data_IF_651339798131
#
_entry.id   IF_651339798131
#
_cell.length_a   1.000
_cell.length_b   1.000
_cell.length_c   1.000
_cell.angle_alpha   90.00
_cell.angle_beta   90.00
_cell.angle_gamma   90.00
#
_symmetry.space_group_name_H-M   'P 1'
#
loop_
_entity.id
_entity.type
_entity.pdbx_description
1 polymer ?
#
# COMPACT_ATOMS: atom_id res chain seq x y z
N UNK A 1 52.36 -38.56 24.60
CA UNK A 1 50.91 -37.98 24.96
C UNK A 1 49.68 -39.06 25.00
N UNK A 2 48.94 -39.04 25.69
CA UNK A 2 47.89 -39.93 26.02
C UNK A 2 46.62 -39.11 25.83
N UNK A 3 45.92 -39.22 25.17
CA UNK A 3 44.39 -38.03 24.66
C UNK A 3 43.53 -38.54 24.74
N UNK A 4 42.64 -38.53 25.92
CA UNK A 4 41.49 -39.11 26.51
C UNK A 4 39.93 -38.41 26.68
N UNK A 5 39.47 -38.81 25.69
CA UNK A 5 37.70 -38.01 25.94
C UNK A 5 36.94 -38.67 27.12
N UNK A 6 36.16 -37.81 27.75
CA UNK A 6 35.39 -38.74 28.19
C UNK A 6 33.87 -38.01 28.34
N UNK A 7 32.84 -38.39 28.40
CA UNK A 7 31.40 -38.44 28.47
C UNK A 7 31.26 -39.25 30.03
N UNK A 8 30.39 -38.89 30.62
CA UNK A 8 30.25 -39.37 32.02
C UNK A 8 29.55 -40.90 32.38
N UNK A 9 29.07 -41.14 30.83
CA UNK A 9 28.64 -42.46 31.11
C UNK A 9 29.01 -43.80 29.75
N UNK A 10 29.87 -43.57 29.16
CA UNK A 10 30.78 -44.80 28.21
C UNK A 10 31.57 -44.52 27.77
N UNK A 11 32.26 -45.75 27.88
CA UNK A 11 33.84 -45.37 27.40
C UNK A 11 34.42 -44.44 26.43
N UNK A 12 35.63 -44.32 26.00
CA UNK A 12 35.67 -43.16 25.11
C UNK A 12 36.87 -43.63 24.18
N UNK A 13 36.82 -43.03 22.69
CA UNK A 13 38.05 -42.99 22.45
C UNK A 13 39.61 -42.48 22.96
N UNK A 14 40.52 -43.32 22.54
CA UNK A 14 41.66 -43.18 22.96
C UNK A 14 42.83 -42.85 21.78
N UNK A 15 43.64 -41.66 21.77
CA UNK A 15 45.09 -41.86 21.48
C UNK A 15 46.46 -42.10 21.99
N UNK A 16 47.09 -43.22 21.68
CA UNK A 16 48.60 -42.87 22.49
C UNK A 16 49.20 -43.16 21.50
N UNK A 17 50.13 -42.25 21.48
CA UNK A 17 51.83 -42.27 20.79
C UNK A 17 52.85 -42.63 22.39
N UNK A 18 52.52 -43.05 23.42
CA UNK A 18 53.82 -43.52 24.04
C UNK A 18 54.74 -44.16 23.11
N UNK A 19 55.92 -43.72 23.36
CA UNK A 19 57.03 -44.62 22.68
C UNK A 19 56.92 -45.44 21.09
N UNK A 20 56.02 -44.27 20.19
CA UNK A 20 55.66 -44.19 18.70
C UNK A 20 55.53 -43.21 18.08
N UNK A 21 56.34 -42.82 16.50
CA UNK A 21 56.18 -41.74 15.61
C UNK A 21 54.10 -42.12 16.04
N UNK A 22 53.99 -40.40 15.79
CA UNK A 22 53.06 -40.12 15.68
C UNK A 22 51.62 -40.85 14.37
N UNK A 23 52.24 -41.27 13.52
CA UNK A 23 51.98 -42.33 12.50
C UNK A 23 51.73 -43.34 13.01
N UNK A 24 52.15 -43.97 13.77
CA UNK A 24 51.75 -45.56 14.22
C UNK A 24 51.15 -45.17 15.62
N UNK A 25 50.53 -44.01 16.13
CA UNK A 25 49.17 -44.68 17.39
C UNK A 25 48.30 -45.28 17.63
N UNK A 26 48.37 -45.75 18.49
CA UNK A 26 47.49 -46.55 18.78
C UNK A 26 45.91 -45.63 19.03
N UNK A 27 44.82 -46.04 18.03
CA UNK A 27 43.37 -45.36 18.07
C UNK A 27 42.62 -46.35 18.71
N UNK A 28 41.71 -46.10 19.51
CA UNK A 28 40.47 -47.01 19.91
C UNK A 28 39.42 -45.58 20.09
N UNK A 29 38.26 -46.91 19.89
CA UNK A 29 36.62 -46.42 20.32
C UNK A 29 36.07 -47.41 20.74
N UNK A 30 35.09 -46.82 21.91
CA UNK A 30 34.22 -48.00 22.15
C UNK A 30 32.79 -48.17 21.05
N UNK A 31 33.54 -49.64 20.41
CA UNK A 31 32.33 -50.52 20.03
C UNK A 31 30.87 -50.57 20.38
N UNK A 32 30.48 -49.68 21.72
CA UNK A 32 29.27 -50.04 22.24
C UNK A 32 28.63 -48.18 22.03
N UNK A 33 29.52 -47.65 22.13
CA UNK A 33 29.63 -46.22 22.09
C UNK A 33 29.26 -45.42 21.17
N UNK A 34 30.57 -45.21 20.56
CA UNK A 34 30.46 -44.44 19.20
C UNK A 34 30.65 -45.36 17.59
N UNK A 35 31.52 -46.53 18.23
CA UNK A 35 31.61 -47.70 17.32
C UNK A 35 32.60 -47.07 15.87
N UNK A 36 32.72 -46.40 14.77
CA UNK A 36 33.67 -46.70 14.03
C UNK A 36 33.21 -44.75 13.82
N UNK A 37 32.37 -44.28 14.30
CA UNK A 37 31.68 -43.03 13.68
C UNK A 37 32.38 -42.16 14.57
N UNK A 38 33.36 -42.23 16.02
CA UNK A 38 34.71 -41.73 16.47
C UNK A 38 35.77 -41.91 16.20
N UNK A 39 36.62 -41.05 15.62
CA UNK A 39 37.72 -41.55 15.10
C UNK A 39 38.58 -39.97 15.68
N UNK A 40 40.21 -40.47 15.88
CA UNK A 40 41.07 -38.71 16.36
C UNK A 40 41.53 -38.75 14.91
N UNK A 41 41.34 -37.78 14.80
CA UNK A 41 42.04 -36.85 13.16
C UNK A 41 43.42 -36.11 13.38
N UNK A 42 44.56 -37.22 13.54
CA UNK A 42 45.65 -36.66 13.60
C UNK A 42 46.81 -35.94 12.47
N UNK A 43 46.05 -35.59 11.02
CA UNK A 43 46.13 -35.06 9.90
C UNK A 43 45.94 -33.29 10.28
N UNK A 44 44.93 -33.00 10.87
CA UNK A 44 44.07 -31.77 11.39
C UNK A 44 45.62 -30.96 12.16
N UNK A 45 45.70 -29.72 12.07
CA UNK A 45 46.37 -29.44 13.00
C UNK A 45 45.49 -27.68 13.71
N UNK A 46 45.41 -28.30 14.88
CA UNK A 46 45.43 -28.73 15.74
C UNK A 46 44.69 -30.43 15.75
N UNK A 47 45.16 -31.49 16.48
CA UNK A 47 44.55 -32.91 16.22
C UNK A 47 43.29 -32.77 16.76
N UNK A 48 42.17 -32.85 16.16
CA UNK A 48 40.71 -33.23 15.91
C UNK A 48 40.26 -34.51 16.61
N UNK A 49 39.06 -34.35 17.39
CA UNK A 49 38.36 -35.79 17.79
C UNK A 49 37.30 -35.22 16.55
N UNK A 50 37.15 -36.32 15.79
CA UNK A 50 36.14 -36.11 14.90
C UNK A 50 34.74 -37.15 14.87
N UNK A 51 33.36 -37.04 14.90
CA UNK A 51 32.56 -38.12 15.43
C UNK A 51 31.25 -37.94 13.80
N UNK A 52 31.26 -38.81 13.28
CA UNK A 52 30.24 -38.68 12.45
C UNK A 52 28.87 -39.22 12.67
N UNK A 53 28.01 -38.19 11.72
CA UNK A 53 26.66 -38.77 12.05
C UNK A 53 26.18 -38.65 13.44
N UNK A 54 26.05 -37.49 13.92
CA UNK A 54 25.43 -37.39 15.46
C UNK A 54 23.80 -37.40 15.02
N UNK A 55 23.83 -38.35 16.63
CA UNK A 55 22.24 -39.11 17.05
C UNK A 55 22.72 -38.16 18.33
N UNK A 56 21.10 -38.24 18.60
CA UNK A 56 20.75 -37.77 19.92
C UNK A 56 21.20 -37.84 21.40
N UNK A 57 21.42 -39.26 21.64
CA UNK A 57 22.54 -40.19 22.41
C UNK A 57 24.07 -39.69 22.78
N UNK A 58 24.50 -38.67 20.98
CA UNK A 58 25.92 -38.58 21.27
C UNK A 58 26.32 -36.77 22.68
N UNK A 59 24.81 -36.44 22.93
CA UNK A 59 24.66 -35.54 23.75
C UNK A 59 25.60 -35.56 24.96
N UNK A 60 26.36 -34.76 25.39
CA UNK A 60 26.53 -34.94 26.98
C UNK A 60 28.17 -33.94 26.82
N UNK A 61 28.90 -34.14 27.97
CA UNK A 61 30.35 -33.40 27.94
C UNK A 61 31.70 -34.09 27.69
N UNK A 62 32.29 -33.93 26.62
CA UNK A 62 33.59 -34.46 26.21
C UNK A 62 34.74 -33.53 26.98
N UNK A 63 35.32 -34.31 27.64
CA UNK A 63 36.50 -33.99 28.04
C UNK A 63 37.75 -34.63 27.58
N UNK A 64 38.59 -33.21 26.55
CA UNK A 64 39.75 -33.40 26.12
C UNK A 64 41.25 -33.14 27.42
N UNK A 65 41.59 -34.59 28.02
CA UNK A 65 42.37 -35.27 28.52
C UNK A 65 43.72 -35.22 28.04
N UNK A 66 44.75 -34.63 28.16
CA UNK A 66 46.70 -34.76 28.05
C UNK A 66 47.41 -34.97 28.80
N UNK A 67 47.98 -35.99 28.76
CA UNK A 67 49.11 -36.19 29.47
C UNK A 67 50.29 -36.30 29.34
N UNK A 68 51.20 -35.44 29.78
CA UNK A 68 53.07 -35.25 29.38
C UNK A 68 53.69 -36.44 30.23
N UNK A 69 54.68 -36.71 29.90
CA UNK A 69 55.99 -37.31 30.10
C UNK A 69 56.72 -36.83 31.38
N UNK A 70 56.17 -34.98 31.40
CA UNK A 70 57.35 -34.40 32.43
C UNK A 70 56.66 -33.45 33.09
N UNK A 71 55.70 -33.05 33.04
CA UNK A 71 54.73 -32.27 33.39
C UNK A 71 53.06 -32.80 33.55
N UNK A 72 52.69 -32.17 34.51
CA UNK A 72 51.06 -32.38 34.96
C UNK A 72 49.96 -32.31 33.74
N UNK A 73 49.21 -33.53 33.83
CA UNK A 73 47.93 -33.48 32.93
C UNK A 73 47.03 -32.40 32.57
N UNK A 74 46.92 -31.40 31.61
CA UNK A 74 45.97 -30.82 31.75
C UNK A 74 44.13 -31.24 31.20
N UNK A 75 43.50 -30.93 31.55
CA UNK A 75 41.92 -31.30 31.16
C UNK A 75 41.68 -29.99 30.72
N UNK A 76 40.02 -30.31 29.65
CA UNK A 76 39.36 -29.43 29.37
C UNK A 76 37.72 -29.94 29.08
N UNK A 77 37.06 -30.06 29.38
CA UNK A 77 35.86 -30.17 29.01
C UNK A 77 34.76 -28.89 27.99
N UNK A 78 34.29 -29.58 27.07
CA UNK A 78 33.25 -29.25 26.18
C UNK A 78 31.55 -30.18 26.71
N UNK A 79 30.55 -29.26 26.38
CA UNK A 79 29.39 -29.52 26.36
C UNK A 79 29.10 -29.59 24.46
N UNK A 80 28.30 -30.60 24.60
CA UNK A 80 27.77 -30.83 23.18
C UNK A 80 26.52 -31.06 23.27
N UNK A 81 25.45 -30.33 22.49
CA UNK A 81 24.02 -30.63 22.55
C UNK A 81 23.54 -31.00 20.68
N UNK A 82 22.43 -31.93 21.12
CA UNK A 82 22.52 -32.09 19.78
C UNK A 82 20.95 -32.06 19.78
N UNK A 83 20.28 -31.17 18.84
CA UNK A 83 18.80 -31.16 18.09
C UNK A 83 18.50 -31.94 17.19
N UNK A 84 16.92 -32.40 17.86
CA UNK A 84 16.03 -32.97 16.57
C UNK A 84 15.33 -31.74 15.44
N UNK A 85 16.07 -32.07 14.56
CA UNK A 85 15.12 -31.56 13.41
C UNK A 85 13.99 -32.13 12.69
N UNK A 86 13.65 -32.87 12.78
CA UNK A 86 12.12 -33.78 12.27
C UNK A 86 11.04 -33.22 11.88
N UNK A 87 10.39 -32.75 10.80
CA UNK A 87 9.58 -31.84 11.11
C UNK A 87 8.04 -32.63 11.47
N UNK A 88 8.21 -33.95 11.55
CA UNK A 88 6.85 -34.55 11.83
C UNK A 88 7.10 -35.37 12.96
N UNK A 89 6.39 -35.26 14.08
CA UNK A 89 6.38 -35.63 15.17
C UNK A 89 5.83 -36.71 15.60
N UNK A 90 6.23 -38.20 14.29
CA UNK A 90 6.36 -39.42 15.13
C UNK A 90 7.93 -39.56 15.33
N UNK A 91 7.83 -40.03 16.83
CA UNK A 91 8.93 -40.77 17.77
C UNK A 91 9.00 -41.94 17.30
N UNK A 92 10.42 -42.02 17.28
CA UNK A 92 11.19 -43.59 17.43
C UNK A 92 11.10 -43.85 18.62
N UNK A 93 9.93 -44.81 18.64
CA UNK A 93 9.59 -45.41 19.84
C UNK A 93 11.00 -46.32 20.56
N UNK A 94 11.85 -45.68 21.03
CA UNK A 94 13.46 -46.63 21.94
C UNK A 94 12.95 -46.39 23.25
N UNK A 95 13.05 -46.86 24.71
CA UNK A 95 12.99 -47.17 25.45
C UNK A 95 13.54 -46.25 26.30
N UNK A 96 12.93 -44.60 26.47
CA UNK A 96 14.19 -43.94 27.60
C UNK A 96 14.37 -44.07 28.97
N UNK A 97 15.16 -44.32 29.45
CA UNK A 97 16.07 -43.78 30.86
C UNK A 97 15.56 -43.08 31.32
N UNK A 98 14.96 -42.69 32.28
CA UNK A 98 14.24 -41.28 32.84
C UNK A 98 14.98 -40.78 33.85
N UNK A 99 16.71 -41.08 33.33
CA UNK A 99 17.08 -40.14 34.30
C UNK A 99 18.21 -39.17 33.48
N UNK A 100 18.13 -38.82 32.80
CA UNK A 100 18.82 -37.98 31.91
C UNK A 100 18.40 -36.67 31.04
N UNK A 101 17.26 -36.44 31.05
CA UNK A 101 15.93 -35.39 30.52
C UNK A 101 16.81 -33.91 30.68
N UNK A 102 18.10 -33.73 30.00
CA UNK A 102 18.28 -32.01 30.50
C UNK A 102 18.36 -31.63 29.29
N UNK A 103 17.48 -30.60 28.79
CA UNK A 103 17.54 -29.73 27.85
C UNK A 103 17.28 -29.61 26.06
N UNK A 104 16.11 -30.96 25.90
CA UNK A 104 15.70 -30.30 24.62
C UNK A 104 15.26 -29.60 24.40
N UNK A 105 15.59 -28.77 23.04
CA UNK A 105 15.07 -27.32 22.74
C UNK A 105 13.99 -27.96 21.80
N UNK A 106 13.14 -27.60 22.21
CA UNK A 106 11.39 -27.62 21.04
C UNK A 106 11.35 -26.96 20.23
N UNK A 107 11.05 -26.80 18.60
CA UNK A 107 10.55 -24.99 18.42
C UNK A 107 9.10 -24.82 18.67
N UNK A 108 8.60 -23.33 18.60
CA UNK A 108 7.43 -23.49 19.00
C UNK A 108 6.76 -24.31 18.07
N UNK A 109 5.10 -24.81 18.03
CA UNK A 109 4.14 -25.41 16.96
C UNK A 109 3.21 -24.59 16.42
N UNK A 110 3.38 -23.68 17.03
CA UNK A 110 2.31 -22.56 16.10
C UNK A 110 2.37 -21.21 16.39
N UNK A 111 2.28 -20.10 15.64
CA UNK A 111 2.31 -18.77 15.31
C UNK A 111 1.02 -18.43 14.91
N UNK A 112 0.69 -17.76 15.70
CA UNK A 112 -0.87 -16.93 14.75
C UNK A 112 -0.93 -15.65 14.73
N UNK A 113 -1.27 -14.87 13.79
CA UNK A 113 -1.35 -13.43 13.48
C UNK A 113 -3.24 -12.75 13.24
N UNK A 114 -3.36 -11.97 14.11
CA UNK A 114 -4.68 -11.70 13.97
C UNK A 114 -4.60 -9.98 14.71
N UNK A 115 -6.20 -9.06 14.27
CA UNK A 115 -6.36 -8.18 14.67
C UNK A 115 -7.31 -7.78 16.10
N UNK A 116 -7.20 -6.75 16.07
CA UNK A 116 -8.59 -6.48 17.16
C UNK A 116 -9.54 -7.38 17.01
N UNK A 117 -10.09 -7.62 16.20
CA UNK A 117 -11.57 -8.62 15.94
C UNK A 117 -11.38 -10.09 16.27
N UNK A 118 -10.35 -11.05 16.44
CA UNK A 118 -9.92 -11.97 16.39
C UNK A 118 -9.07 -12.47 14.46
N UNK A 119 -9.81 -11.97 13.60
CA UNK A 119 -9.78 -12.10 12.18
C UNK A 119 -8.19 -12.71 12.18
N UNK A 120 -7.65 -13.70 11.62
CA UNK A 120 -6.77 -14.06 11.24
C UNK A 120 -6.21 -13.09 9.75
N UNK A 121 -5.45 -12.20 9.62
CA UNK A 121 -4.40 -11.34 8.74
C UNK A 121 -3.87 -11.66 8.37
N UNK A 122 -2.81 -13.19 8.40
CA UNK A 122 -1.58 -13.17 7.85
C UNK A 122 -2.06 -12.88 6.22
N UNK A 123 -0.56 -12.71 5.74
CA UNK A 123 -0.48 -11.69 4.44
C UNK A 123 -1.25 -10.33 4.29
N UNK A 124 -2.44 -9.83 4.36
CA UNK A 124 -3.08 -8.43 4.33
C UNK A 124 -3.69 -7.64 5.74
N UNK A 125 -3.31 -6.81 6.16
CA UNK A 125 -4.50 -6.34 6.94
C UNK A 125 -4.82 -4.75 6.17
N UNK A 126 -6.43 -4.68 6.49
CA UNK A 126 -6.65 -3.64 5.67
C UNK A 126 -7.97 -3.88 4.68
N UNK A 127 -8.08 -2.90 3.86
CA UNK A 127 -8.04 -1.83 3.49
C UNK A 127 -8.38 -0.73 4.91
N UNK A 128 -6.78 -0.38 5.23
CA UNK A 128 -7.62 0.95 6.38
C UNK A 128 -7.60 1.81 6.06
N UNK A 129 -8.43 3.48 6.42
CA UNK A 129 -8.26 4.89 6.12
C UNK A 129 -7.30 5.50 7.35
N UNK A 130 -6.78 7.17 6.87
CA UNK A 130 -5.47 7.55 7.58
C UNK A 130 -6.51 7.56 8.42
N UNK A 131 -5.67 7.85 10.39
CA UNK A 131 -6.12 7.72 11.15
C UNK A 131 -6.69 6.82 11.94
N UNK A 132 -7.19 5.29 11.20
CA UNK A 132 -7.29 4.40 11.81
C UNK A 132 -6.56 3.84 12.57
N UNK A 133 -6.96 3.47 13.38
CA UNK A 133 -6.24 2.78 14.36
C UNK A 133 -5.92 0.86 14.17
N UNK A 134 -4.54 0.59 13.81
CA UNK A 134 -4.09 -0.72 13.59
C UNK A 134 -3.80 -1.01 14.70
N UNK A 135 -4.63 -2.71 15.41
CA UNK A 135 -3.94 -3.51 15.91
C UNK A 135 -4.05 -4.50 15.91
N UNK A 136 -2.48 -5.48 15.98
CA UNK A 136 -2.03 -6.20 15.16
C UNK A 136 -1.63 -7.19 16.64
N UNK A 137 -1.83 -8.86 16.92
CA UNK A 137 -1.77 -9.84 17.29
C UNK A 137 -0.57 -10.86 17.32
N UNK A 138 0.09 -11.13 17.88
CA UNK A 138 1.06 -12.57 17.19
C UNK A 138 0.82 -13.19 18.81
N UNK A 139 0.17 -14.45 18.96
CA UNK A 139 0.27 -15.44 19.74
C UNK A 139 0.96 -16.68 19.17
N UNK A 140 1.56 -17.12 20.01
CA UNK A 140 3.31 -18.27 20.25
C UNK A 140 3.20 -19.13 21.28
N UNK A 141 2.65 -20.25 20.44
CA UNK A 141 2.22 -21.87 21.34
C UNK A 141 3.15 -22.96 21.40
N UNK A 142 3.98 -23.06 22.60
CA UNK A 142 4.82 -24.32 22.57
C UNK A 142 5.97 -23.43 22.66
N UNK A 143 7.31 -24.42 22.22
CA UNK A 143 8.58 -23.73 22.59
C UNK A 143 9.23 -24.12 23.85
N UNK A 144 10.49 -24.70 23.75
CA UNK A 144 11.16 -25.10 24.91
C UNK A 144 12.58 -24.70 24.66
N UNK A 145 13.38 -24.03 25.16
CA UNK A 145 12.70 -22.95 26.22
C UNK A 145 11.82 -21.67 25.74
N UNK A 146 11.48 -21.03 26.57
CA UNK A 146 10.07 -20.55 25.84
C UNK A 146 10.31 -19.30 25.36
N UNK A 147 9.75 -18.89 23.71
CA UNK A 147 10.40 -18.01 22.73
C UNK A 147 10.02 -16.63 22.93
N UNK A 148 11.35 -16.33 22.18
CA UNK A 148 10.94 -14.80 22.47
C UNK A 148 10.06 -14.46 21.00
N UNK A 149 9.04 -13.17 21.42
CA UNK A 149 8.48 -12.38 20.50
C UNK A 149 8.62 -11.92 20.15
N UNK A 150 8.95 -10.96 18.88
CA UNK A 150 9.16 -9.70 18.75
C UNK A 150 8.43 -8.73 17.64
N UNK A 151 8.36 -7.65 17.42
CA UNK A 151 7.90 -7.19 16.17
C UNK A 151 8.96 -7.07 14.61
N UNK A 152 8.62 -6.99 13.65
CA UNK A 152 9.88 -6.16 12.56
C UNK A 152 8.53 -5.31 11.75
N UNK A 153 8.97 -4.03 12.02
CA UNK A 153 8.34 -2.95 10.77
C UNK A 153 9.56 -2.83 9.52
N UNK A 154 9.12 -3.26 8.49
CA UNK A 154 9.99 -3.33 7.94
C UNK A 154 11.36 -3.66 7.75
N UNK A 155 11.68 -4.68 8.68
CA UNK A 155 12.90 -5.40 8.83
C UNK A 155 13.20 -4.51 10.20
N UNK A 156 12.54 -3.30 11.04
CA UNK A 156 13.12 -2.83 11.94
C UNK A 156 12.66 -3.27 13.07
N UNK A 157 13.44 -3.59 14.00
CA UNK A 157 13.16 -4.48 15.53
C UNK A 157 11.95 -2.72 16.11
N UNK A 158 10.59 -3.23 16.45
CA UNK A 158 10.21 -2.11 16.28
C UNK A 158 10.28 -1.78 17.91
N UNK A 159 10.41 -0.69 18.46
CA UNK A 159 10.71 0.14 19.90
C UNK A 159 9.39 -0.51 20.39
N UNK A 160 9.21 -0.88 21.40
CA UNK A 160 8.22 -0.83 22.73
C UNK A 160 7.40 -2.18 22.10
N UNK A 161 6.72 -3.34 22.98
CA UNK A 161 5.69 -3.94 22.86
C UNK A 161 5.50 -4.55 23.98
N UNK A 162 4.27 -5.08 24.41
CA UNK A 162 3.75 -5.73 25.88
C UNK A 162 3.55 -7.10 25.33
N UNK A 163 4.76 -7.77 25.52
CA UNK A 163 4.46 -9.43 25.89
C UNK A 163 3.74 -9.50 27.03
N UNK A 164 2.80 -10.05 26.83
CA UNK A 164 1.82 -10.84 28.05
C UNK A 164 1.96 -12.12 27.73
N UNK A 165 2.86 -12.78 28.98
CA UNK A 165 3.08 -14.24 28.91
C UNK A 165 1.87 -14.57 29.48
N UNK A 166 0.96 -15.38 29.17
CA UNK A 166 -0.19 -16.13 29.84
C UNK A 166 0.83 -17.70 29.73
N UNK A 167 -0.15 -18.67 31.11
CA UNK A 167 0.19 -19.51 31.87
C UNK A 167 0.94 -20.32 31.11
N UNK A 168 2.38 -20.56 31.73
CA UNK A 168 3.30 -21.80 31.17
C UNK A 168 3.77 -22.22 29.53
N UNK A 169 2.64 -22.11 27.95
CA UNK A 169 3.35 -22.58 26.83
C UNK A 169 2.78 -21.30 26.29
N UNK A 170 2.50 -20.41 26.38
CA UNK A 170 1.87 -19.30 25.02
C UNK A 170 2.69 -18.01 25.56
N UNK A 171 3.08 -17.52 24.70
CA UNK A 171 3.36 -15.88 24.54
C UNK A 171 2.59 -14.85 23.78
N UNK A 172 1.82 -13.87 23.63
CA UNK A 172 1.25 -13.19 22.99
C UNK A 172 2.25 -11.66 23.16
N UNK A 173 2.31 -11.39 21.76
CA UNK A 173 3.06 -9.94 21.40
C UNK A 173 1.71 -9.09 20.70
N UNK A 174 1.30 -8.48 21.13
CA UNK A 174 0.66 -7.29 20.47
C UNK A 174 1.26 -6.14 19.64
N UNK A 175 0.39 -5.27 18.91
CA UNK A 175 0.88 -4.95 17.25
C UNK A 175 0.19 -3.37 17.60
N UNK A 176 0.13 -1.99 18.05
CA UNK A 176 -0.23 -1.01 18.48
C UNK A 176 -0.08 0.10 17.47
N UNK A 177 -0.91 0.67 16.60
CA UNK A 177 -0.62 2.08 15.77
C UNK A 177 -1.80 2.82 15.83
N UNK A 178 -1.61 3.85 16.57
CA UNK A 178 -3.04 4.13 16.88
C UNK A 178 -3.55 5.38 15.51
N UNK A 179 -2.75 5.59 14.75
CA UNK A 179 -3.27 6.72 14.00
C UNK A 179 -2.22 6.28 12.67
N UNK A 180 -2.97 5.41 11.75
CA UNK A 180 -1.95 4.78 10.69
C UNK A 180 -1.97 6.22 9.70
N UNK A 181 -0.69 6.59 9.05
CA UNK A 181 -0.24 7.23 8.25
C UNK A 181 -0.35 7.31 6.59
N UNK A 182 -0.65 7.93 5.68
CA UNK A 182 -0.21 7.88 4.30
C UNK A 182 1.04 7.02 4.10
N UNK A 183 2.29 7.44 4.84
CA UNK A 183 3.68 6.91 4.80
C UNK A 183 3.65 5.13 5.22
N UNK A 184 2.30 4.65 5.67
CA UNK A 184 2.52 3.28 6.53
C UNK A 184 2.19 2.57 5.19
N UNK A 185 1.75 2.71 4.28
CA UNK A 185 0.99 1.92 3.25
C UNK A 185 1.96 1.43 2.69
N UNK A 186 1.90 -0.06 2.74
CA UNK A 186 2.75 -1.13 2.19
C UNK A 186 3.71 -1.01 3.29
N UNK A 187 3.91 -1.09 4.45
CA UNK A 187 4.55 -1.46 5.76
C UNK A 187 4.74 -3.03 6.08
N UNK A 188 5.37 -3.26 6.09
CA UNK A 188 5.52 -5.15 6.44
C UNK A 188 5.64 -5.49 7.70
N UNK A 189 4.60 -5.66 8.62
CA UNK A 189 4.49 -5.86 10.09
C UNK A 189 5.02 -7.46 10.04
N UNK A 190 6.16 -8.01 10.79
CA UNK A 190 6.39 -9.07 10.51
C UNK A 190 6.63 -9.66 12.44
N UNK A 191 5.56 -10.57 12.57
CA UNK A 191 6.21 -11.10 13.75
C UNK A 191 7.52 -12.34 13.96
N UNK A 192 8.38 -12.20 14.17
CA UNK A 192 9.62 -13.09 14.91
C UNK A 192 9.21 -13.83 16.47
N UNK A 193 9.23 -15.05 15.92
CA UNK A 193 9.31 -16.49 17.76
C UNK A 193 10.65 -17.05 17.26
N UNK A 194 11.44 -16.63 18.43
CA UNK A 194 12.98 -17.14 18.44
C UNK A 194 13.29 -17.61 19.50
N UNK A 195 13.43 -18.88 19.60
CA UNK A 195 13.53 -19.95 20.52
C UNK A 195 15.23 -19.94 21.02
N UNK A 196 15.83 -20.63 20.28
CA UNK A 196 17.34 -20.39 20.59
C UNK A 196 18.07 -20.42 18.85
N UNK A 197 19.36 -20.28 19.53
CA UNK A 197 20.12 -19.61 18.12
C UNK A 197 20.75 -20.61 17.58
N UNK A 198 19.56 -21.52 17.74
CA UNK A 198 20.19 -23.01 16.70
C UNK A 198 18.78 -23.74 15.38
N UNK A 199 17.68 -22.91 16.06
CA UNK A 199 16.60 -23.35 15.50
C UNK A 199 16.26 -21.76 14.13
N UNK A 200 15.91 -21.83 13.04
CA UNK A 200 15.29 -20.39 12.18
C UNK A 200 14.36 -20.44 13.02
N UNK A 201 14.09 -19.11 13.43
CA UNK A 201 12.69 -18.29 14.04
C UNK A 201 12.14 -18.74 12.93
N UNK A 202 10.34 -18.70 13.89
CA UNK A 202 9.51 -18.73 12.68
C UNK A 202 8.97 -17.22 12.71
N UNK A 203 8.40 -16.84 11.64
CA UNK A 203 7.99 -15.91 11.28
C UNK A 203 6.62 -15.84 10.66
N UNK A 204 5.54 -14.58 10.67
CA UNK A 204 4.61 -14.09 10.05
C UNK A 204 4.39 -13.04 9.54
N UNK A 205 4.75 -12.92 8.70
CA UNK A 205 4.69 -11.33 7.74
C UNK A 205 2.81 -10.69 7.65
N UNK A 206 2.58 -9.89 7.82
CA UNK A 206 1.10 -9.03 7.09
C UNK A 206 1.65 -7.60 6.72
N UNK A 207 1.03 -7.24 5.75
CA UNK A 207 1.17 -5.81 5.03
C UNK A 207 -0.04 -4.91 4.89
N UNK A 208 0.34 -3.90 5.43
CA UNK A 208 -0.85 -3.23 5.49
C UNK A 208 -1.20 -2.66 3.95
N UNK A 209 -2.34 -2.70 3.71
CA UNK A 209 -3.47 -1.82 2.47
C UNK A 209 -4.23 -0.65 2.95
N UNK A 210 -4.31 0.18 2.42
CA UNK A 210 -4.81 1.78 2.86
C UNK A 210 -5.66 2.13 1.75
N UNK A 211 -7.35 2.38 2.05
CA UNK A 211 -7.95 3.60 1.29
C UNK A 211 -7.39 4.91 1.44
N UNK A 212 -6.76 5.81 0.59
CA UNK A 212 -6.29 7.22 0.49
C UNK A 212 -7.04 7.98 -0.32
N UNK A 213 -7.71 9.38 0.03
CA UNK A 213 -7.96 10.41 -0.50
C UNK A 213 -7.10 10.81 -1.64
N UNK A 214 -7.52 11.16 -3.41
CA UNK A 214 -6.90 12.34 -3.36
C UNK A 214 -5.96 13.95 -2.80
N UNK A 215 -4.97 13.68 -3.17
CA UNK A 215 -4.42 15.34 -2.70
C UNK A 215 -4.01 16.23 -3.78
N UNK A 216 -4.12 15.77 -5.07
CA UNK A 216 -4.37 16.67 -5.93
C UNK A 216 -5.33 16.60 -6.66
N UNK A 217 -5.64 17.63 -7.04
CA UNK A 217 -6.49 17.35 -8.19
C UNK A 217 -6.31 18.83 -9.61
N UNK A 218 -6.36 18.64 -10.35
CA UNK A 218 -5.57 20.05 -11.03
C UNK A 218 -5.87 20.35 -12.43
N UNK A 219 -6.87 21.26 -13.01
CA UNK A 219 -6.75 21.29 -14.50
C UNK A 219 -4.98 21.95 -14.68
N UNK A 220 -4.29 21.03 -15.86
CA UNK A 220 -3.60 21.78 -16.24
C UNK A 220 -2.82 22.64 -17.41
N UNK A 221 -4.24 23.19 -17.60
CA UNK A 221 -4.46 24.16 -18.67
C UNK A 221 -5.22 24.77 -18.34
N UNK A 222 -6.26 25.80 -18.28
CA UNK A 222 -6.85 26.70 -18.22
C UNK A 222 -6.44 28.25 -19.17
N UNK A 223 -7.16 27.85 -20.21
CA UNK A 223 -7.12 28.87 -21.30
C UNK A 223 -8.05 29.73 -20.79
N UNK A 224 -7.54 31.57 -20.87
CA UNK A 224 -7.91 32.85 -20.88
C UNK A 224 -9.25 33.02 -21.85
N UNK A 225 -9.25 32.59 -23.12
CA UNK A 225 -10.16 32.47 -24.18
C UNK A 225 -10.51 31.52 -24.52
N UNK A 226 -11.75 30.86 -25.07
CA UNK A 226 -11.85 29.92 -26.22
C UNK A 226 -12.41 30.45 -27.37
N UNK A 227 -12.91 29.64 -28.71
CA UNK A 227 -13.29 29.67 -30.07
C UNK A 227 -14.30 28.73 -29.95
N UNK A 228 -15.76 29.24 -30.05
CA UNK A 228 -16.79 28.54 -30.52
C UNK A 228 -16.27 27.20 -31.50
N UNK A 229 -15.85 28.26 -32.24
CA UNK A 229 -15.32 26.97 -33.91
C UNK A 229 -14.28 26.24 -33.46
N UNK A 230 -13.64 26.17 -32.93
CA UNK A 230 -12.23 25.56 -32.24
C UNK A 230 -12.23 24.49 -31.26
N UNK A 231 -12.08 22.73 -31.80
CA UNK A 231 -11.33 22.05 -30.75
C UNK A 231 -10.49 22.66 -29.54
N UNK A 232 -10.95 22.56 -28.07
CA UNK A 232 -10.43 23.10 -27.37
C UNK A 232 -9.47 21.19 -26.67
N UNK A 233 -8.57 20.83 -26.32
CA UNK A 233 -8.55 19.65 -25.88
C UNK A 233 -7.89 20.61 -24.42
N UNK A 234 -8.52 19.86 -22.99
CA UNK A 234 -8.04 20.07 -21.35
C UNK A 234 -7.67 19.05 -21.01
N UNK A 235 -7.30 18.89 -19.76
CA UNK A 235 -5.82 17.92 -19.26
C UNK A 235 -6.66 18.38 -17.88
N UNK A 236 -7.10 17.22 -16.76
CA UNK A 236 -7.04 16.98 -15.82
C UNK A 236 -6.23 16.05 -15.35
N UNK A 237 -5.47 16.00 -13.79
CA UNK A 237 -4.50 15.06 -13.50
C UNK A 237 -5.12 15.13 -11.97
N UNK A 238 -5.15 13.83 -11.39
CA UNK A 238 -5.02 13.87 -9.76
C UNK A 238 -3.91 12.84 -9.40
N UNK A 239 -3.74 12.83 -8.49
CA UNK A 239 -2.67 11.88 -7.66
C UNK A 239 -2.63 11.91 -5.80
N UNK A 240 -2.04 10.82 -5.79
CA UNK A 240 -2.33 10.04 -4.49
C UNK A 240 -3.66 9.50 -3.59
N UNK A 241 -4.35 9.35 -4.97
CA UNK A 241 -5.61 8.25 -4.27
C UNK A 241 -5.35 6.88 -4.72
N UNK A 242 -5.70 5.97 -3.70
CA UNK A 242 -5.56 5.03 -3.54
C UNK A 242 -6.63 4.08 -2.88
N UNK A 243 -7.82 3.23 -4.18
CA UNK A 243 -7.57 2.93 -5.26
C UNK A 243 -7.23 3.99 -6.06
N UNK A 244 -6.33 4.11 -7.42
CA UNK A 244 -6.79 5.72 -8.38
C UNK A 244 -7.79 5.85 -8.69
N UNK A 245 -8.11 7.52 -8.54
CA UNK A 245 -9.33 7.74 -8.28
C UNK A 245 -10.01 8.16 -9.88
N UNK A 246 -11.56 8.43 -9.83
CA UNK A 246 -12.28 8.02 -10.92
C UNK A 246 -11.95 9.97 -11.25
N UNK A 247 -11.66 10.26 -12.25
CA UNK A 247 -11.88 11.71 -13.14
C UNK A 247 -12.86 11.61 -13.81
N UNK A 248 -13.78 12.60 -13.39
CA UNK A 248 -14.90 13.20 -14.06
C UNK A 248 -15.30 14.93 -14.12
N UNK A 249 -15.70 15.08 -15.55
CA UNK A 249 -16.17 16.20 -16.07
C UNK A 249 -17.27 16.37 -15.72
N UNK A 250 -17.82 18.12 -15.17
CA UNK A 250 -18.44 18.59 -14.95
C UNK A 250 -19.10 19.95 -15.67
N UNK A 251 -20.02 20.23 -15.88
CA UNK A 251 -20.16 21.39 -16.61
C UNK A 251 -21.91 21.79 -15.45
N UNK A 252 -21.40 22.88 -14.64
CA UNK A 252 -22.85 23.07 -13.71
C UNK A 252 -23.62 22.24 -12.87
N UNK A 253 -22.48 21.63 -12.42
CA UNK A 253 -22.88 20.06 -11.44
C UNK A 253 -23.56 19.36 -12.19
N UNK A 254 -23.43 18.98 -13.53
CA UNK A 254 -23.79 17.87 -14.43
C UNK A 254 -22.73 17.32 -15.23
N UNK A 255 -22.38 15.99 -15.07
CA UNK A 255 -22.10 15.08 -16.01
C UNK A 255 -21.62 15.54 -17.11
N UNK A 256 -20.72 16.24 -17.89
CA UNK A 256 -19.82 16.24 -18.87
C UNK A 256 -20.09 15.54 -20.11
N UNK A 257 -20.79 15.65 -20.80
CA UNK A 257 -21.19 14.22 -21.93
C UNK A 257 -20.39 14.53 -23.55
N UNK A 258 -20.16 15.96 -23.77
CA UNK A 258 -20.08 16.18 -25.07
C UNK A 258 -18.37 15.74 -24.89
N UNK A 259 -17.77 15.65 -26.04
CA UNK A 259 -16.61 15.23 -26.74
C UNK A 259 -15.89 14.05 -26.34
N UNK A 260 -15.09 13.54 -26.45
CA UNK A 260 -14.06 12.45 -26.64
C UNK A 260 -12.96 12.87 -25.37
N UNK A 261 -13.21 11.68 -24.71
CA UNK A 261 -12.12 11.57 -23.27
C UNK A 261 -11.18 10.29 -23.75
N UNK A 262 -10.20 11.01 -23.17
CA UNK A 262 -8.72 9.96 -23.20
C UNK A 262 -8.09 10.07 -21.36
N UNK A 263 -8.20 8.26 -21.13
CA UNK A 263 -8.14 8.53 -19.68
C UNK A 263 -6.49 7.79 -19.68
N UNK A 264 -5.37 8.07 -19.00
CA UNK A 264 -4.27 7.74 -18.40
C UNK A 264 -4.56 7.56 -16.95
N UNK A 265 -3.51 6.27 -16.96
CA UNK A 265 -3.08 6.20 -15.36
C UNK A 265 -1.56 5.32 -15.18
N UNK A 266 -0.99 5.72 -14.01
CA UNK A 266 -0.17 4.69 -13.18
C UNK A 266 -0.43 4.49 -12.01
N UNK A 267 0.67 3.89 -11.42
CA UNK A 267 0.71 3.67 -10.05
C UNK A 267 0.64 4.77 -9.14
N UNK A 268 0.64 6.02 -9.28
CA UNK A 268 0.59 7.06 -8.51
C UNK A 268 -0.38 8.42 -9.36
N UNK A 269 -0.53 8.69 -10.47
CA UNK A 269 -1.79 9.46 -11.40
C UNK A 269 -2.39 8.48 -11.90
N UNK A 270 -3.58 9.06 -11.99
CA UNK A 270 -4.77 9.37 -12.95
C UNK A 270 -4.75 11.49 -14.21
N UNK A 271 -4.97 10.61 -15.02
CA UNK A 271 -5.25 11.70 -15.85
C UNK A 271 -6.35 11.35 -17.19
N UNK A 272 -7.57 12.60 -17.22
CA UNK A 272 -8.13 12.93 -18.26
C UNK A 272 -8.15 13.75 -18.98
N UNK A 273 -8.31 13.71 -20.20
CA UNK A 273 -8.13 14.26 -21.14
C UNK A 273 -9.65 14.63 -21.65
N UNK A 274 -10.29 15.79 -22.15
CA UNK A 274 -11.22 16.16 -22.63
C UNK A 274 -11.15 16.96 -23.64
N UNK A 275 -11.34 16.75 -25.09
CA UNK A 275 -11.32 17.29 -26.36
C UNK A 275 -12.93 17.65 -26.83
N UNK A 276 -13.45 19.05 -26.55
CA UNK A 276 -14.69 19.46 -27.35
C UNK A 276 -14.58 20.68 -28.25
N UNK A 277 -15.49 21.25 -28.69
CA UNK A 277 -15.78 22.04 -29.34
C UNK A 277 -16.67 22.98 -28.34
N UNK A 278 -15.94 24.33 -27.76
CA UNK A 278 -17.12 25.10 -27.25
C UNK A 278 -18.40 25.81 -27.88
N UNK A 279 -19.24 25.54 -27.30
CA UNK A 279 -21.00 26.91 -27.65
C UNK A 279 -21.01 27.77 -26.96
N UNK A 280 -21.88 28.53 -27.79
CA UNK A 280 -22.14 30.30 -27.17
C UNK A 280 -22.82 29.83 -25.75
N UNK A 281 -23.59 28.69 -25.42
CA UNK A 281 -23.96 28.37 -24.55
C UNK A 281 -23.21 27.60 -22.97
N UNK A 282 -21.78 27.28 -23.27
CA UNK A 282 -21.03 27.21 -22.70
C UNK A 282 -20.02 28.42 -22.06
N UNK A 283 -20.22 29.68 -22.46
CA UNK A 283 -19.98 30.76 -22.13
C UNK A 283 -19.99 31.31 -20.70
N UNK A 284 -19.18 31.47 -19.58
CA UNK A 284 -19.52 31.81 -18.33
C UNK A 284 -19.82 30.93 -17.91
N UNK A 285 -19.91 29.43 -18.51
CA UNK A 285 -20.12 28.29 -17.50
C UNK A 285 -18.84 27.76 -16.59
N UNK A 286 -18.92 26.92 -15.55
CA UNK A 286 -18.23 26.54 -14.74
C UNK A 286 -17.93 24.89 -14.70
N UNK A 287 -16.38 24.53 -15.65
CA UNK A 287 -16.45 23.54 -15.98
C UNK A 287 -15.29 22.80 -14.61
N UNK A 288 -15.78 22.17 -14.28
CA UNK A 288 -15.12 21.51 -12.90
C UNK A 288 -14.50 20.23 -13.58
N UNK A 289 -13.37 19.49 -13.20
CA UNK A 289 -12.69 18.18 -13.56
C UNK A 289 -13.25 17.58 -11.45
N UNK A 290 -13.62 16.49 -11.26
CA UNK A 290 -13.09 15.89 -10.08
C UNK A 290 -13.08 14.37 -9.72
N UNK A 291 -12.27 14.35 -9.21
CA UNK A 291 -11.14 13.34 -8.75
C UNK A 291 -12.28 12.38 -7.63
N UNK A 292 -12.96 11.45 -7.72
CA UNK A 292 -13.32 10.41 -6.71
C UNK A 292 -12.72 9.19 -6.33
N UNK A 293 -12.37 8.97 -5.21
CA UNK A 293 -12.22 7.62 -4.71
C UNK A 293 -13.50 6.74 -4.56
N UNK A 294 -13.75 5.75 -5.03
CA UNK A 294 -15.14 4.92 -5.25
C UNK A 294 -14.81 4.09 -3.62
N UNK A 295 -13.72 3.44 -2.82
CA UNK A 295 -13.71 3.42 -1.41
C UNK A 295 -13.68 4.28 -0.34
N UNK A 296 -13.85 5.50 -0.89
CA UNK A 296 -14.04 6.78 0.20
C UNK A 296 -15.18 7.55 0.00
N UNK A 297 -16.31 7.38 -0.13
CA UNK A 297 -17.52 7.83 -0.50
C UNK A 297 -17.41 9.70 -0.20
N UNK A 298 -17.79 10.67 -0.54
CA UNK A 298 -18.00 11.54 -0.01
C UNK A 298 -16.75 12.59 0.23
N UNK A 299 -15.26 11.69 -0.15
CA UNK A 299 -14.16 12.77 0.22
C UNK A 299 -13.43 13.18 -1.17
N UNK A 300 -14.16 12.96 -2.35
CA UNK A 300 -13.59 13.77 -3.57
C UNK A 300 -13.18 15.24 -3.27
N UNK A 301 -12.03 15.55 -4.36
CA UNK A 301 -11.64 16.71 -4.48
C UNK A 301 -11.74 17.01 -5.72
N UNK A 302 -12.14 18.56 -6.14
CA UNK A 302 -12.04 19.12 -7.50
C UNK A 302 -11.41 20.41 -7.97
N UNK A 303 -11.28 20.45 -9.44
CA UNK A 303 -10.42 21.81 -9.43
C UNK A 303 -11.74 22.33 -10.95
N UNK A 304 -11.36 23.71 -10.88
CA UNK A 304 -12.44 23.83 -11.84
C UNK A 304 -12.06 25.82 -12.09
N UNK A 305 -12.72 25.85 -13.60
CA UNK A 305 -12.60 27.45 -13.93
C UNK A 305 -13.83 27.09 -14.71
N UNK A 306 -13.64 29.07 -14.79
CA UNK A 306 -15.32 29.12 -15.80
C UNK A 306 -14.35 29.75 -17.00
N UNK A 307 -15.24 29.37 -18.23
CA UNK A 307 -15.38 29.33 -19.50
C UNK A 307 -15.65 30.65 -20.02
N UNK A 308 -14.71 31.29 -20.88
CA UNK A 308 -14.65 32.06 -21.51
C UNK A 308 -14.78 32.10 -22.87
N UNK A 309 -16.27 31.82 -23.59
CA UNK A 309 -16.51 31.48 -24.98
C UNK A 309 -16.48 32.60 -25.39
N UNK A 310 -15.67 33.08 -26.85
CA UNK A 310 -15.71 33.80 -27.56
C UNK A 310 -16.66 33.50 -28.77
N UNK A 311 -17.49 33.75 -29.33
CA UNK A 311 -18.32 33.34 -30.68
C UNK A 311 -19.21 35.00 -30.92
N UNK A 312 -19.37 34.96 -32.36
CA UNK A 312 -20.29 35.54 -33.04
C UNK A 312 -22.13 35.74 -32.65
N UNK A 313 -22.33 36.90 -32.83
CA UNK A 313 -23.71 37.01 -32.04
C UNK A 313 -24.92 36.34 -33.04
N UNK A 314 -25.51 35.67 -31.82
CA UNK A 314 -26.81 35.26 -31.76
C UNK A 314 -27.77 35.83 -31.73
N UNK A 315 -28.60 36.07 -32.76
CA UNK A 315 -29.92 37.27 -32.84
C UNK A 315 -31.31 36.22 -32.88
N UNK A 316 -31.67 36.60 -31.83
CA UNK A 316 -33.17 36.07 -32.08
C UNK A 316 -34.31 37.50 -32.29
N UNK A 317 -35.25 37.37 -33.47
CA UNK A 317 -36.44 38.29 -33.14
C UNK A 317 -37.89 37.94 -33.08
N UNK A 318 -38.62 38.80 -32.19
CA UNK A 318 -39.88 37.99 -32.18
C UNK A 318 -40.93 38.83 -31.79
N UNK A 319 -41.97 39.15 -32.23
CA UNK A 319 -42.83 40.13 -32.28
C UNK A 319 -43.23 40.33 -29.97
N UNK A 320 -43.25 41.96 -29.86
CA UNK A 320 -43.69 41.94 -28.79
C UNK A 320 -44.46 40.62 -28.04
N UNK A 321 -44.18 40.19 -26.65
CA UNK A 321 -44.80 39.45 -25.71
C UNK A 321 -46.08 39.33 -25.56
N UNK A 322 -46.68 40.34 -25.71
CA UNK A 322 -48.02 41.23 -25.36
C UNK A 322 -48.88 41.46 -26.89
N UNK A 323 -48.26 40.65 -27.73
CA UNK A 323 -49.02 41.21 -29.01
C UNK A 323 -49.42 40.00 -29.38
N UNK A 324 -50.34 39.65 -30.03
CA UNK A 324 -50.93 38.73 -31.00
C UNK A 324 -50.98 38.73 -32.52
N UNK A 325 -50.37 37.90 -33.44
CA UNK A 325 -50.08 38.03 -34.47
C UNK A 325 -50.97 38.04 -35.48
N UNK A 326 -52.14 37.59 -34.79
CA UNK A 326 -53.31 37.40 -35.59
C UNK A 326 -55.22 38.42 -35.73
N UNK A 327 -54.06 39.33 -34.03
CA UNK A 327 -55.35 40.38 -33.73
C UNK A 327 -54.75 41.77 -34.20
N UNK A 328 -54.08 41.93 -35.13
CA UNK A 328 -53.63 43.52 -35.18
C UNK A 328 -54.36 44.09 -36.10
N UNK A 329 -54.74 45.37 -36.09
CA UNK A 329 -55.41 45.75 -36.27
C UNK A 329 -54.81 47.25 -37.18
N UNK A 330 -54.92 48.02 -38.79
CA UNK A 330 -54.29 48.63 -38.83
C UNK A 330 -54.88 50.13 -38.28
N UNK A 331 -53.62 51.11 -37.36
CA UNK A 331 -53.45 51.96 -36.68
C UNK A 331 -53.26 51.50 -35.16
N UNK A 332 -52.76 49.85 -35.07
CA UNK A 332 -52.52 48.97 -33.66
C UNK A 332 -51.15 49.63 -33.50
N UNK A 333 -51.04 49.81 -32.30
CA UNK A 333 -49.04 49.61 -32.19
C UNK A 333 -48.58 48.51 -32.17
N UNK A 334 -47.81 48.27 -32.84
CA UNK A 334 -46.89 47.29 -32.80
C UNK A 334 -45.24 47.19 -32.19
N UNK A 335 -44.23 46.63 -31.53
CA UNK A 335 -43.21 46.47 -30.98
C UNK A 335 -42.45 45.12 -31.56
N UNK A 336 -41.22 44.86 -31.64
CA UNK A 336 -40.50 44.14 -31.64
C UNK A 336 -39.29 43.60 -30.71
N UNK A 337 -39.41 42.21 -30.23
CA UNK A 337 -37.97 42.44 -29.46
C UNK A 337 -36.90 41.42 -30.39
N UNK A 338 -36.09 42.16 -30.44
CA UNK A 338 -34.89 41.63 -30.72
C UNK A 338 -33.81 41.00 -29.28
N UNK A 339 -33.64 39.69 -29.48
CA UNK A 339 -32.71 39.56 -28.53
C UNK A 339 -31.61 38.95 -28.78
N UNK A 340 -30.14 39.46 -28.27
CA UNK A 340 -28.83 39.14 -28.67
C UNK A 340 -27.96 38.83 -27.50
N UNK A 341 -26.94 37.79 -27.99
CA UNK A 341 -26.30 36.88 -27.39
C UNK A 341 -24.35 36.65 -28.40
N UNK A 342 -23.91 37.54 -27.32
CA UNK A 342 -22.49 37.79 -28.02
C UNK A 342 -21.28 37.55 -27.05
N UNK A 343 -20.07 37.28 -27.61
CA UNK A 343 -19.10 37.71 -26.97
C UNK A 343 -17.71 37.82 -27.33
N UNK A 344 -17.33 39.10 -28.43
CA UNK A 344 -17.83 39.98 -26.92
C UNK A 344 -18.69 40.73 -27.43
N UNK A 345 -18.71 41.38 -26.62
CA UNK A 345 -20.89 42.19 -26.49
C UNK A 345 -20.59 42.71 -27.85
N UNK A 346 -21.76 42.99 -28.48
CA UNK A 346 -22.51 43.62 -29.92
C UNK A 346 -22.32 45.17 -29.08
N UNK A 347 -21.51 46.01 -30.48
CA UNK A 347 -21.22 47.36 -30.52
C UNK A 347 -22.37 48.30 -31.70
N UNK A 348 -23.31 47.79 -32.32
CA UNK A 348 -24.14 48.30 -33.02
C UNK A 348 -25.18 47.08 -33.51
N UNK A 349 -26.53 47.52 -33.14
CA UNK A 349 -27.55 46.81 -33.97
C UNK A 349 -28.74 47.65 -34.86
N UNK A 350 -28.93 47.24 -36.36
CA UNK A 350 -29.49 48.08 -37.19
C UNK A 350 -30.80 47.17 -37.83
N UNK A 351 -31.84 48.22 -37.73
CA UNK A 351 -33.38 47.18 -38.16
C UNK A 351 -33.69 47.87 -39.73
N UNK A 352 -33.87 46.34 -40.45
CA UNK A 352 -34.09 46.50 -41.46
C UNK A 352 -35.59 46.11 -41.64
N UNK A 353 -36.66 46.77 -42.38
CA UNK A 353 -37.80 46.14 -43.53
C UNK A 353 -37.88 45.66 -44.58
N UNK A 354 -38.72 45.50 -45.39
CA UNK A 354 -38.97 44.42 -46.49
C UNK A 354 -37.08 43.95 -47.02
N UNK A 355 -37.53 42.68 -46.39
CA UNK A 355 -36.26 41.46 -46.92
C UNK A 355 -35.02 42.28 -46.79
N UNK A 356 -34.68 43.31 -46.31
CA UNK A 356 -32.85 43.84 -45.96
C UNK A 356 -32.94 44.95 -47.18
N UNK A 357 -34.01 45.68 -47.62
CA UNK A 357 -33.91 46.68 -48.80
C UNK A 357 -34.04 48.20 -47.83
N UNK A 358 -34.50 48.24 -47.10
CA UNK A 358 -35.45 49.23 -46.39
C UNK A 358 -34.35 49.79 -44.77
N UNK A 359 -33.35 50.12 -44.47
CA UNK A 359 -32.81 50.24 -43.08
C UNK A 359 -34.23 50.95 -42.60
N UNK A 360 -34.78 51.11 -41.54
CA UNK A 360 -35.29 51.45 -40.75
C UNK A 360 -34.70 52.76 -39.87
N UNK A 361 -34.61 54.03 -39.78
CA UNK A 361 -34.07 54.86 -39.80
C UNK A 361 -34.72 55.06 -38.23
N UNK A 362 -33.95 55.85 -37.28
CA UNK A 362 -33.93 55.90 -36.09
C UNK A 362 -34.83 57.33 -36.07
N UNK A 363 -35.44 57.87 -36.70
CA UNK A 363 -36.83 58.55 -36.45
C UNK A 363 -38.18 57.83 -36.56
N UNK A 364 -38.11 56.43 -37.42
CA UNK A 364 -39.46 56.20 -37.00
C UNK A 364 -39.13 54.95 -36.49
N UNK A 365 -38.65 54.84 -35.88
CA UNK A 365 -38.97 54.05 -34.34
C UNK A 365 -38.54 54.59 -33.26
N UNK A 366 -38.61 54.21 -32.12
CA UNK A 366 -38.43 54.31 -30.17
C UNK A 366 -38.24 52.78 -29.74
N UNK A 367 -37.25 53.27 -29.09
CA UNK A 367 -36.31 52.24 -28.47
C UNK A 367 -37.50 52.03 -27.15
N UNK A 368 -38.16 51.63 -26.84
CA UNK A 368 -38.83 50.97 -25.62
C UNK A 368 -38.29 50.98 -24.68
N UNK A 369 -37.64 49.82 -24.43
CA UNK A 369 -36.47 49.94 -23.28
C UNK A 369 -35.42 48.42 -23.47
N UNK A 370 -34.29 48.94 -23.01
CA UNK A 370 -33.01 48.10 -22.44
C UNK A 370 -32.81 47.21 -21.28
N UNK A 371 -32.78 46.43 -21.50
CA UNK A 371 -32.57 45.15 -20.65
C UNK A 371 -31.93 43.69 -20.78
N UNK A 372 -31.37 43.48 -18.99
CA UNK A 372 -30.54 42.51 -19.65
C UNK A 372 -31.36 41.13 -18.89
N UNK A 373 -31.11 39.61 -19.37
CA UNK A 373 -31.89 39.08 -18.86
C UNK A 373 -31.01 37.16 -19.11
N UNK A 374 -30.17 36.69 -18.19
CA UNK A 374 -29.96 35.78 -18.36
C UNK A 374 -28.52 35.87 -19.65
N UNK A 375 -27.50 36.96 -19.65
CA UNK A 375 -26.69 37.48 -20.31
C UNK A 375 -27.19 37.12 -21.95
N UNK A 376 -28.17 37.55 -21.95
CA UNK A 376 -28.73 38.03 -23.03
C UNK A 376 -29.10 39.74 -22.83
N UNK A 377 -29.19 40.35 -24.40
CA UNK A 377 -29.83 41.37 -24.23
C UNK A 377 -30.53 41.73 -24.91
N UNK A 378 -32.08 42.03 -24.54
CA UNK A 378 -33.26 42.39 -24.70
C UNK A 378 -33.07 43.87 -25.42
N UNK A 379 -33.49 44.44 -27.00
CA UNK A 379 -34.20 45.74 -26.83
C UNK A 379 -35.58 45.33 -27.53
N UNK A 380 -36.52 46.06 -27.17
CA UNK A 380 -37.62 46.39 -27.99
C UNK A 380 -38.00 47.88 -28.33
N UNK A 381 -38.14 47.40 -29.30
CA UNK A 381 -38.30 48.54 -30.52
C UNK A 381 -40.05 48.89 -30.89
N UNK A 382 -40.45 49.94 -30.75
CA UNK A 382 -41.69 50.08 -31.68
C UNK A 382 -41.83 50.64 -32.71
N UNK A 383 -42.32 50.26 -33.91
CA UNK A 383 -42.60 51.04 -35.23
C UNK A 383 -43.63 51.45 -35.26
N UNK A 384 -43.55 53.06 -35.84
CA UNK A 384 -44.64 53.37 -35.95
C UNK A 384 -45.39 53.61 -37.88
#
# INVERSE_FOLDING_TARGET
MLATYSSFARAVPAFDVRGRSFNKALQWSDPLAFGPRAYFATVARPAALTLDTVQLDDEGIYRCRVDFKNSPTRNFQIRLSVIDGSPDGTQSLQPMDIRNTRDVTIPPHQLILYDKSGRDVSGVVGPLEEGNELVLVCEVRGGRPAPTVMWLIDGTPAPQYIGEKTDTHVVVNRLELPHVRRTHLNTTFRCRASNTNLVSPQEKTVRLEMNLRPTLVEILSKPVTLSSERYVTLTCVSEGSRPPAQLTWYKDNRKFKRGKIIEAMNETWVSSQVQFMPLPEDDGVQLKCQADNNALPGQSLEDSFKLDVVYPPVVSLSLGSTLNPHDIKEGDDVYFECSVRANPREHRISWYHNLGYEKILDTYFFILSYYKLNNTQIKRIKVY
#
